data_IF_108249015476
#
_entry.id   IF_108249015476
#
_cell.length_a   1.000
_cell.length_b   1.000
_cell.length_c   1.000
_cell.angle_alpha   90.00
_cell.angle_beta   90.00
_cell.angle_gamma   90.00
#
_symmetry.space_group_name_H-M   'P 1'
#
loop_
_entity.id
_entity.type
_entity.pdbx_description
1 polymer ?
#
# COMPACT_ATOMS: atom_id res chain seq x y z
N UNK A 1 -6.80 10.12 1.55
CA UNK A 1 -5.88 9.43 2.95
C UNK A 1 -5.20 7.97 2.96
N UNK A 2 -4.24 7.75 3.09
CA UNK A 2 -3.69 6.49 3.15
C UNK A 2 -3.63 5.97 4.92
N UNK A 3 -4.26 4.58 4.48
CA UNK A 3 -4.88 4.11 5.82
C UNK A 3 -3.54 2.96 6.16
N UNK A 4 -3.20 2.30 5.75
CA UNK A 4 -2.43 1.07 5.66
C UNK A 4 -1.86 0.63 3.99
N UNK A 5 -0.83 0.08 3.97
CA UNK A 5 -0.55 -0.50 2.96
C UNK A 5 0.21 -1.75 3.51
N UNK A 6 0.02 -2.59 3.03
CA UNK A 6 0.08 -4.02 3.26
C UNK A 6 1.27 -4.78 1.75
N UNK A 7 2.11 -5.22 1.75
CA UNK A 7 3.08 -6.49 0.63
C UNK A 7 3.33 -7.42 1.29
N UNK A 8 4.07 -8.54 0.40
CA UNK A 8 4.20 -9.73 0.79
C UNK A 8 4.96 -10.12 -0.30
N UNK A 9 6.03 -10.93 -0.10
CA UNK A 9 6.72 -11.53 -1.16
C UNK A 9 7.13 -10.84 -2.09
N UNK A 10 8.09 -9.60 -1.99
CA UNK A 10 8.60 -8.48 -2.88
C UNK A 10 10.28 -8.05 -2.35
N UNK A 11 11.16 -7.86 -3.59
CA UNK A 11 12.68 -7.77 -3.42
C UNK A 11 13.00 -8.37 -1.70
N UNK A 12 13.43 -7.61 -1.50
CA UNK A 12 14.23 -7.86 0.31
C UNK A 12 12.78 -8.66 1.34
N UNK A 13 11.86 -8.03 0.74
CA UNK A 13 10.44 -8.67 1.88
C UNK A 13 10.03 -9.98 1.50
N UNK A 14 10.45 -11.19 2.36
CA UNK A 14 9.78 -12.18 2.08
C UNK A 14 8.41 -12.50 2.45
N UNK A 15 7.86 -12.15 3.85
CA UNK A 15 6.98 -11.95 4.75
C UNK A 15 6.35 -10.97 4.39
N UNK A 16 5.23 -10.81 4.90
CA UNK A 16 3.96 -9.81 5.58
C UNK A 16 4.65 -8.47 5.98
N UNK A 17 4.34 -6.97 5.14
CA UNK A 17 4.77 -6.08 5.98
C UNK A 17 3.64 -5.13 5.81
N UNK A 18 3.54 -4.74 6.78
CA UNK A 18 2.71 -3.50 7.12
C UNK A 18 3.12 -1.83 7.08
N UNK A 19 2.77 -1.25 6.49
CA UNK A 19 3.02 -0.03 6.82
C UNK A 19 1.60 0.94 7.76
N UNK A 20 1.32 0.95 8.90
CA UNK A 20 0.27 1.58 9.21
C UNK A 20 0.35 3.05 9.35
N UNK A 21 -0.63 3.89 9.17
CA UNK A 21 -0.60 5.52 8.88
C UNK A 21 -1.78 5.71 10.15
N UNK A 22 -2.40 4.94 10.76
CA UNK A 22 -3.81 5.25 11.68
C UNK A 22 -2.82 5.35 12.78
N UNK A 23 -3.54 6.68 13.58
CA UNK A 23 -2.83 7.13 14.89
C UNK A 23 -3.42 6.21 16.09
N UNK A 24 -2.17 5.62 17.11
CA UNK A 24 -2.87 5.28 18.24
C UNK A 24 -2.92 6.31 19.33
N UNK A 25 -3.91 5.67 19.48
CA UNK A 25 -4.38 6.92 21.09
C UNK A 25 -3.11 7.13 21.78
N UNK A 26 -2.64 7.85 21.33
CA UNK A 26 -1.11 8.59 22.29
C UNK A 26 -1.32 10.13 22.76
N UNK A 27 -1.31 10.40 24.21
CA UNK A 27 -0.75 11.22 24.84
C UNK A 27 -0.20 12.26 24.59
N UNK A 28 -0.32 13.58 23.81
CA UNK A 28 1.15 14.38 23.61
C UNK A 28 0.55 15.18 22.16
N UNK A 29 0.25 14.32 21.13
CA UNK A 29 0.15 14.67 19.32
C UNK A 29 -1.01 14.94 19.18
N UNK A 30 -2.08 15.11 19.64
CA UNK A 30 -3.46 15.03 18.99
C UNK A 30 -3.34 16.18 18.26
N UNK A 31 -3.25 17.32 18.08
CA UNK A 31 -3.02 18.34 17.80
C UNK A 31 -1.97 18.28 16.35
N UNK A 32 -1.46 17.37 16.31
CA UNK A 32 -0.64 17.56 15.00
C UNK A 32 -0.93 16.45 14.02
N UNK A 33 -2.23 15.78 14.54
CA UNK A 33 -2.81 14.41 14.02
C UNK A 33 -3.96 15.37 12.46
N UNK A 34 -4.21 14.38 11.27
CA UNK A 34 -5.14 14.79 10.19
C UNK A 34 -6.07 14.68 11.18
N UNK A 35 -7.30 15.92 10.67
CA UNK A 35 -8.80 15.67 11.30
C UNK A 35 -9.23 14.79 9.69
N UNK A 36 -9.45 13.86 10.35
CA UNK A 36 -10.74 13.02 8.67
C UNK A 36 -12.13 13.98 9.65
N UNK A 37 -12.82 13.94 8.27
CA UNK A 37 -14.61 14.29 8.83
C UNK A 37 -15.11 13.50 9.79
N UNK A 38 -14.34 12.36 9.50
CA UNK A 38 -14.98 11.88 10.34
C UNK A 38 -14.75 10.60 12.10
N UNK A 39 -13.78 12.08 12.38
CA UNK A 39 -13.09 11.22 13.99
C UNK A 39 -12.09 10.57 14.13
N UNK A 40 -11.12 10.28 13.18
CA UNK A 40 -10.55 9.38 13.13
C UNK A 40 -8.77 10.04 13.20
N UNK A 41 -7.99 9.85 13.98
CA UNK A 41 -6.77 10.80 14.14
C UNK A 41 -6.17 9.89 12.91
N UNK A 42 -5.39 10.54 11.65
CA UNK A 42 -4.27 9.71 11.08
C UNK A 42 -2.95 10.44 11.43
N UNK A 43 -1.71 9.84 10.90
CA UNK A 43 -0.36 10.26 11.11
C UNK A 43 -0.55 10.88 9.85
N UNK A 44 0.21 11.87 10.03
CA UNK A 44 0.42 13.20 8.80
C UNK A 44 1.92 12.82 7.74
N UNK A 45 2.47 12.61 8.96
CA UNK A 45 3.92 11.68 8.91
C UNK A 45 4.51 10.20 9.04
N UNK A 46 5.07 9.39 8.51
CA UNK A 46 5.74 8.54 8.82
C UNK A 46 7.36 8.48 8.42
N UNK A 47 7.85 8.21 9.21
CA UNK A 47 9.73 7.79 9.47
C UNK A 47 10.08 6.37 9.46
N UNK A 48 10.35 5.92 8.30
CA UNK A 48 10.99 4.67 8.12
C UNK A 48 12.91 4.86 8.54
N UNK A 49 13.23 4.01 9.12
CA UNK A 49 14.51 4.10 9.37
C UNK A 49 15.17 2.60 10.13
N UNK A 50 16.34 2.83 9.89
CA UNK A 50 17.26 1.20 10.08
C UNK A 50 18.38 1.30 9.56
N UNK A 51 18.98 0.20 9.78
CA UNK A 51 20.81 -0.35 9.36
C UNK A 51 20.75 0.59 7.45
N UNK A 52 22.14 0.51 6.96
CA UNK A 52 22.07 0.44 5.59
C UNK A 52 21.65 -1.01 4.87
N UNK A 53 21.25 -1.23 4.19
CA UNK A 53 20.88 -2.51 3.28
C UNK A 53 19.76 -3.12 3.74
N UNK A 54 18.93 -2.21 4.90
CA UNK A 54 17.93 -3.31 5.29
C UNK A 54 16.46 -3.21 5.02
N UNK A 55 16.19 -2.59 3.59
CA UNK A 55 15.29 -3.03 2.91
C UNK A 55 14.38 -1.59 2.70
N UNK A 56 14.47 -0.56 3.70
CA UNK A 56 14.08 0.52 3.49
C UNK A 56 13.47 1.18 2.23
N UNK A 57 14.27 1.27 1.34
CA UNK A 57 13.94 1.30 0.53
C UNK A 57 12.94 0.78 -0.45
N UNK A 58 12.87 -0.45 -0.41
CA UNK A 58 12.06 -1.17 -1.22
C UNK A 58 10.87 -1.17 -0.53
N UNK A 59 10.36 -0.86 0.93
CA UNK A 59 8.98 -0.26 0.99
C UNK A 59 8.34 0.54 0.25
N UNK A 60 9.20 1.78 -0.14
CA UNK A 60 8.68 2.75 -1.16
C UNK A 60 8.94 2.12 -2.87
N UNK A 61 9.42 1.37 -2.74
CA UNK A 61 9.61 0.73 -4.28
C UNK A 61 8.19 -0.06 -4.19
N UNK A 62 7.35 -0.74 -3.25
CA UNK A 62 6.42 -1.68 -3.48
C UNK A 62 5.47 -0.98 -3.52
N UNK A 63 5.10 0.28 -2.69
CA UNK A 63 4.40 1.04 -2.92
C UNK A 63 4.05 1.83 -4.45
N UNK A 64 5.34 2.31 -5.06
CA UNK A 64 5.09 2.69 -6.46
C UNK A 64 5.27 1.49 -7.44
N UNK A 65 5.17 0.30 -7.02
CA UNK A 65 5.02 -0.98 -7.84
C UNK A 65 3.43 -0.90 -8.02
N UNK A 66 2.47 -0.94 -7.04
CA UNK A 66 1.05 -1.13 -6.62
C UNK A 66 1.10 0.33 -7.64
N UNK A 67 1.27 1.43 -7.45
CA UNK A 67 0.59 2.27 -8.28
C UNK A 67 0.88 2.16 -9.73
N UNK A 68 2.15 1.54 -9.80
CA UNK A 68 2.62 1.43 -11.70
C UNK A 68 1.56 0.63 -12.06
N UNK A 69 1.17 -0.60 -11.57
CA UNK A 69 0.07 -1.88 -12.00
C UNK A 69 -0.98 -1.00 -12.21
N UNK A 70 -1.32 0.20 -11.26
CA UNK A 70 -2.79 0.07 -11.79
C UNK A 70 -2.91 1.84 -12.68
N UNK A 71 -2.01 2.55 -12.40
CA UNK A 71 -1.66 4.05 -13.49
C UNK A 71 -1.58 3.85 -14.35
N UNK A 72 -0.25 2.89 -14.96
CA UNK A 72 0.58 2.59 -16.18
C UNK A 72 -0.38 2.04 -17.37
N UNK A 73 -1.55 1.25 -16.90
CA UNK A 73 -2.37 0.69 -18.27
C UNK A 73 -3.57 1.50 -18.58
N UNK A 74 -3.95 3.01 -17.65
CA UNK A 74 -4.52 3.95 -17.70
C UNK A 74 -3.86 4.98 -18.77
N UNK A 75 -2.60 4.94 -18.37
CA UNK A 75 -2.23 5.85 -19.61
C UNK A 75 -1.38 5.85 -20.56
N UNK A 76 -1.41 4.21 -20.85
CA UNK A 76 -0.77 3.30 -22.13
C UNK A 76 -2.27 3.59 -23.13
N UNK A 77 -3.54 3.43 -22.42
CA UNK A 77 -5.50 3.64 -22.98
C UNK A 77 -5.13 5.74 -22.99
N UNK A 78 -4.59 5.96 -22.45
CA UNK A 78 -4.62 7.83 -22.93
C UNK A 78 -3.69 7.92 -24.03
N UNK A 79 -2.58 7.23 -24.98
CA UNK A 79 -1.62 7.22 -25.64
C UNK A 79 -0.50 8.07 -24.74
N UNK A 80 0.00 7.89 -23.73
CA UNK A 80 0.97 8.41 -23.21
C UNK A 80 2.18 7.22 -23.12
N UNK A 81 2.68 7.37 -24.27
CA UNK A 81 3.72 5.95 -24.21
C UNK A 81 5.23 6.40 -23.55
N UNK A 82 5.14 7.25 -22.74
CA UNK A 82 6.42 7.94 -21.73
C UNK A 82 6.57 7.30 -20.55
N UNK A 83 5.25 6.72 -20.30
CA UNK A 83 5.20 5.69 -18.98
C UNK A 83 5.81 4.98 -19.32
N UNK A 84 6.45 3.98 -18.09
CA UNK A 84 7.57 2.98 -18.04
C UNK A 84 6.76 1.43 -17.02
N UNK A 85 6.55 0.79 -17.17
CA UNK A 85 6.17 -0.11 -15.83
C UNK A 85 7.46 -0.51 -15.01
N UNK A 86 7.21 -0.45 -13.85
CA UNK A 86 7.43 -1.29 -12.62
C UNK A 86 7.66 -2.56 -12.56
N UNK A 87 8.86 -3.10 -12.63
CA UNK A 87 8.61 -4.38 -12.82
C UNK A 87 8.62 -5.36 -11.12
N UNK A 88 7.63 -5.59 -11.33
CA UNK A 88 6.80 -6.47 -9.83
C UNK A 88 8.38 -7.75 -9.57
N UNK A 89 9.24 -7.39 -8.55
CA UNK A 89 9.96 -8.24 -8.82
C UNK A 89 10.02 -8.90 -7.31
N UNK A 90 9.60 -10.71 -6.92
CA UNK A 90 8.98 -11.39 -5.67
C UNK A 90 10.76 -11.48 -4.78
N UNK A 91 10.61 -11.94 -4.08
CA UNK A 91 11.83 -12.32 -2.75
C UNK A 91 12.25 -13.61 -3.58
N UNK A 92 14.00 -13.68 -3.58
CA UNK A 92 14.06 -14.06 -4.78
C UNK A 92 15.32 -14.97 -4.18
N UNK A 93 15.34 -14.89 -2.95
CA UNK A 93 16.45 -15.83 -1.86
C UNK A 93 16.25 -17.09 -1.38
N UNK A 94 15.17 -17.11 -1.66
CA UNK A 94 14.64 -18.87 -1.53
C UNK A 94 14.31 -19.74 -3.01
N UNK A 95 13.95 -20.74 -2.70
CA UNK A 95 13.26 -21.90 -3.70
C UNK A 95 11.75 -21.95 -4.05
N UNK A 96 10.95 -21.31 -3.37
CA UNK A 96 9.63 -21.36 -3.35
C UNK A 96 8.93 -19.86 -3.85
N UNK A 97 9.48 -19.40 -2.90
CA UNK A 97 8.77 -17.50 -3.06
C UNK A 97 8.45 -16.82 -4.41
N UNK A 98 10.05 -17.33 -5.08
CA UNK A 98 10.23 -17.14 -6.62
C UNK A 98 9.11 -17.23 -7.30
N UNK A 99 8.12 -18.37 -7.14
CA UNK A 99 6.94 -18.90 -7.66
C UNK A 99 5.70 -19.13 -7.49
N UNK A 100 5.80 -17.93 -6.11
CA UNK A 100 4.71 -17.61 -5.26
C UNK A 100 4.42 -15.99 -5.72
N UNK A 101 2.57 -15.74 -5.83
CA UNK A 101 2.36 -14.51 -5.94
C UNK A 101 3.23 -13.13 -5.14
N UNK A 102 3.63 -12.13 -5.79
CA UNK A 102 3.77 -10.89 -5.16
C UNK A 102 1.70 -9.90 -4.69
N UNK A 103 1.91 -9.95 -3.46
CA UNK A 103 1.01 -9.62 -3.08
C UNK A 103 0.50 -7.85 -2.59
N UNK A 104 -0.63 -7.20 -2.86
CA UNK A 104 -0.20 -5.39 -2.36
C UNK A 104 -1.75 -5.72 -1.93
N UNK A 105 -1.44 -4.88 -0.37
CA UNK A 105 -3.08 -4.72 -0.18
C UNK A 105 -2.77 -2.92 -0.04
N UNK A 106 -3.93 -2.02 0.26
CA UNK A 106 -4.25 -0.97 0.10
C UNK A 106 -5.48 -0.36 1.20
N UNK A 107 -5.33 0.18 2.16
CA UNK A 107 -6.91 0.71 2.91
C UNK A 107 -6.39 2.45 2.39
N UNK A 108 -7.56 2.61 1.97
CA UNK A 108 -7.20 4.06 1.35
C UNK A 108 -9.09 4.79 2.06
N UNK A 109 -8.78 6.04 2.23
CA UNK A 109 -10.32 7.21 2.48
C UNK A 109 -10.07 8.46 1.50
N UNK A 110 -10.26 8.05 0.16
CA UNK A 110 -10.15 9.56 -0.96
C UNK A 110 -11.05 10.32 -0.41
N UNK A 111 -12.11 10.05 -0.07
CA UNK A 111 -13.52 10.93 0.66
C UNK A 111 -14.21 10.65 1.93
N UNK A 112 -14.21 11.68 2.58
CA UNK A 112 -14.78 11.71 4.33
C UNK A 112 -15.44 10.29 4.58
N UNK A 113 -16.36 9.87 3.28
CA UNK A 113 -17.80 8.88 3.33
C UNK A 113 -17.69 7.08 2.94
N UNK A 114 -16.54 6.98 2.31
CA UNK A 114 -15.99 5.58 1.76
C UNK A 114 -14.86 5.20 2.40
N UNK A 115 -14.38 4.26 3.26
CA UNK A 115 -13.08 3.70 3.40
C UNK A 115 -13.27 2.79 2.03
N UNK A 116 -11.64 2.33 1.39
CA UNK A 116 -11.67 1.69 0.41
C UNK A 116 -10.67 0.40 0.63
N UNK A 117 -10.43 -0.95 0.33
CA UNK A 117 -9.72 -1.74 0.48
C UNK A 117 -9.51 -2.35 -0.81
N UNK A 118 -8.50 -1.97 -1.30
CA UNK A 118 -8.30 -2.69 -2.84
C UNK A 118 -7.01 -3.64 -2.60
N UNK A 119 -7.17 -4.33 -3.40
CA UNK A 119 -5.58 -6.06 -3.56
C UNK A 119 -5.50 -6.36 -5.00
N UNK A 120 -4.16 -6.42 -4.73
CA UNK A 120 -3.82 -7.05 -6.29
C UNK A 120 -2.40 -8.07 -5.93
N UNK A 121 -2.90 -9.45 -6.57
CA UNK A 121 -1.51 -10.28 -6.47
C UNK A 121 -1.20 -10.61 -7.73
N UNK A 122 0.14 -10.35 -8.01
CA UNK A 122 1.20 -10.48 -9.22
C UNK A 122 1.74 -11.61 -9.24
N UNK A 123 1.87 -12.52 -9.94
CA UNK A 123 2.89 -13.89 -10.57
C UNK A 123 3.19 -13.53 -11.67
N UNK A 124 4.87 -13.99 -12.06
CA UNK A 124 5.30 -13.83 -13.04
C UNK A 124 5.09 -12.71 -14.36
N UNK A 125 4.66 -11.14 -13.73
CA UNK A 125 4.02 -10.63 -14.52
C UNK A 125 2.83 -10.75 -15.21
N UNK A 126 1.67 -11.34 -14.73
CA UNK A 126 0.28 -11.70 -14.88
C UNK A 126 -0.32 -10.96 -13.59
N UNK A 127 -1.26 -10.54 -13.42
CA UNK A 127 -2.46 -10.17 -12.39
C UNK A 127 -3.19 -11.81 -12.00
N UNK A 128 -3.32 -12.49 -10.69
CA UNK A 128 -3.74 -13.57 -10.83
C UNK A 128 -4.90 -13.47 -9.77
N UNK A 129 -4.58 -11.92 -9.11
CA UNK A 129 -6.06 -11.82 -8.70
C UNK A 129 -6.42 -10.53 -8.31
N UNK A 130 -7.44 -9.80 -8.02
CA UNK A 130 -7.24 -8.45 -7.93
C UNK A 130 -9.15 -8.04 -7.39
N UNK A 131 -8.87 -7.72 -6.21
CA UNK A 131 -10.02 -7.00 -5.70
C UNK A 131 -10.57 -5.89 -5.33
N UNK A 132 -11.25 -5.18 -5.67
CA UNK A 132 -12.24 -3.50 -4.51
C UNK A 132 -12.77 -3.84 -4.04
N UNK A 133 -13.00 -3.60 -2.36
CA UNK A 133 -13.83 -3.47 -1.79
C UNK A 133 -14.41 -1.95 -0.97
N UNK A 134 -15.51 -1.30 -0.69
CA UNK A 134 -16.08 -0.25 -0.54
C UNK A 134 -16.65 -0.42 0.91
N UNK A 135 -16.73 0.27 1.83
CA UNK A 135 -17.31 0.31 3.36
C UNK A 135 -17.93 1.82 3.52
N UNK A 136 -18.94 1.84 3.62
CA UNK A 136 -19.34 3.65 4.12
C UNK A 136 -19.21 3.53 5.45
N UNK A 137 -18.37 4.50 5.93
CA UNK A 137 -18.06 5.18 6.79
C UNK A 137 -19.09 5.64 8.01
N UNK A 138 -19.89 4.95 8.80
CA UNK A 138 -20.53 5.76 10.09
C UNK A 138 -19.63 6.55 10.99
N UNK A 139 -20.39 7.61 11.31
CA UNK A 139 -19.59 7.85 12.89
C UNK A 139 -19.08 7.48 13.82
N UNK A 140 -17.57 7.70 14.01
CA UNK A 140 -17.28 7.24 15.12
C UNK A 140 -16.84 5.44 14.41
N UNK A 141 -16.93 4.76 13.74
CA UNK A 141 -16.25 3.87 13.06
C UNK A 141 -14.85 3.67 12.89
N UNK A 142 -14.45 2.40 13.35
CA UNK A 142 -12.69 2.24 13.07
C UNK A 142 -12.45 1.97 11.96
N UNK A 143 -11.36 2.41 11.31
CA UNK A 143 -10.87 1.89 10.23
C UNK A 143 -10.28 0.30 10.33
N UNK A 144 -10.33 -0.53 9.20
CA UNK A 144 -10.29 -1.90 8.92
C UNK A 144 -9.02 -2.59 9.47
#
# INVERSE_FOLDING_TARGET
MLCQFTFKNYKSYKDETILDMQAVSSQGFEHSLLPDGNKQEMLPVAAIYGPNAGGKSNVLDALKCLHSLVVFPILLFRGQTTAQAVNCVPFLFDEKTPDEPTEFEIFFIPDAEFEYRYQISVQKGKIVEENLYRRKLAPNSRIS
#
